data_IF_672140322515
#
_entry.id   IF_672140322515
#
_cell.length_a   1.000
_cell.length_b   1.000
_cell.length_c   1.000
_cell.angle_alpha   90.00
_cell.angle_beta   90.00
_cell.angle_gamma   90.00
#
_symmetry.space_group_name_H-M   'P 1'
#
loop_
_entity.id
_entity.type
_entity.pdbx_description
1 polymer ?
#
# COMPACT_ATOMS: atom_id res chain seq x y z
N UNK A 1 -37.54 -13.15 17.30
CA UNK A 1 -35.78 -12.51 17.36
C UNK A 1 -35.29 -12.45 18.07
N UNK A 2 -34.61 -12.61 18.61
CA UNK A 2 -33.59 -12.01 20.12
C UNK A 2 -32.45 -11.10 19.52
N UNK A 3 -32.70 -9.84 19.92
CA UNK A 3 -31.92 -8.49 19.69
C UNK A 3 -30.51 -8.60 20.37
N UNK A 4 -29.59 -9.49 20.28
CA UNK A 4 -28.51 -9.50 20.99
C UNK A 4 -27.65 -8.53 20.91
N UNK A 5 -27.79 -7.37 22.02
CA UNK A 5 -27.03 -6.23 21.45
C UNK A 5 -25.42 -6.40 21.45
N UNK A 6 -25.43 -6.00 20.37
CA UNK A 6 -23.75 -6.20 20.02
C UNK A 6 -22.97 -5.61 20.72
N UNK A 7 -22.17 -5.63 21.69
CA UNK A 7 -21.59 -4.93 22.98
C UNK A 7 -20.59 -3.35 22.21
N UNK A 8 -20.61 -2.56 22.85
CA UNK A 8 -20.02 -1.39 22.57
C UNK A 8 -18.19 -1.32 22.76
N UNK A 9 -17.50 -1.09 22.23
CA UNK A 9 -16.10 -0.97 22.70
C UNK A 9 -16.01 -0.04 22.78
N UNK A 10 -15.04 -0.31 24.10
CA UNK A 10 -14.46 0.87 25.35
C UNK A 10 -13.37 1.71 24.60
N UNK A 11 -12.57 1.23 23.77
CA UNK A 11 -11.48 2.56 23.33
C UNK A 11 -12.19 3.11 22.23
N UNK A 12 -13.05 2.80 21.54
CA UNK A 12 -13.91 3.31 20.28
C UNK A 12 -15.24 3.94 20.56
N UNK A 13 -16.25 3.88 21.65
CA UNK A 13 -17.69 4.39 21.65
C UNK A 13 -18.20 3.37 20.48
N UNK A 14 -17.73 2.47 19.65
CA UNK A 14 -18.84 1.69 18.71
C UNK A 14 -18.95 0.43 19.14
N UNK A 15 -19.85 -0.06 18.18
CA UNK A 15 -20.62 -1.47 18.45
C UNK A 15 -19.74 -2.34 18.24
N UNK A 16 -19.14 -2.89 18.14
CA UNK A 16 -18.21 -4.28 18.46
C UNK A 16 -18.97 -5.34 17.99
N UNK A 17 -18.66 -5.83 16.59
CA UNK A 17 -18.95 -7.15 15.73
C UNK A 17 -18.18 -8.19 16.26
N UNK A 18 -18.59 -9.24 16.77
CA UNK A 18 -17.15 -10.14 16.87
C UNK A 18 -16.99 -11.06 15.85
N UNK A 19 -17.67 -11.52 14.59
CA UNK A 19 -17.37 -11.96 13.28
C UNK A 19 -17.66 -11.04 12.17
N UNK A 20 -16.54 -11.57 11.64
CA UNK A 20 -16.08 -10.78 9.86
C UNK A 20 -17.79 -10.73 9.01
N UNK A 21 -18.64 -11.83 9.56
CA UNK A 21 -19.64 -11.92 8.13
C UNK A 21 -21.12 -10.99 9.07
N UNK A 22 -20.82 -10.74 10.20
CA UNK A 22 -21.57 -9.82 10.75
C UNK A 22 -21.57 -8.51 10.53
N UNK A 23 -20.48 -8.11 10.42
CA UNK A 23 -19.90 -6.23 10.22
C UNK A 23 -20.12 -6.35 8.67
N UNK A 24 -20.03 -7.38 7.61
CA UNK A 24 -20.52 -7.55 6.36
C UNK A 24 -21.90 -7.41 6.00
N UNK A 25 -22.41 -7.85 7.34
CA UNK A 25 -24.37 -8.27 7.48
C UNK A 25 -24.83 -7.05 7.64
N UNK A 26 -24.32 -5.75 8.09
CA UNK A 26 -24.38 -4.74 9.13
C UNK A 26 -24.03 -3.53 8.31
N UNK A 27 -22.94 -3.75 7.22
CA UNK A 27 -22.30 -2.69 6.00
C UNK A 27 -23.75 -2.89 4.88
N UNK A 28 -24.42 -4.24 4.61
CA UNK A 28 -25.14 -4.07 3.45
C UNK A 28 -26.58 -3.55 3.92
N UNK A 29 -26.56 -3.44 5.54
CA UNK A 29 -28.10 -2.77 5.67
C UNK A 29 -27.96 -1.67 5.80
N UNK A 30 -26.82 -0.93 6.08
CA UNK A 30 -26.48 0.51 5.57
C UNK A 30 -26.58 0.78 4.24
N UNK A 31 -26.16 0.10 3.34
CA UNK A 31 -26.56 0.44 1.74
C UNK A 31 -27.35 0.30 1.37
N UNK A 32 -28.25 -0.96 1.96
CA UNK A 32 -29.22 -0.88 1.31
C UNK A 32 -30.72 0.45 2.05
N UNK A 33 -30.11 0.54 3.57
CA UNK A 33 -30.56 1.84 3.93
C UNK A 33 -30.61 3.16 2.99
N UNK A 34 -29.39 3.29 2.63
CA UNK A 34 -28.95 4.70 1.23
C UNK A 34 -29.84 4.23 0.91
N UNK A 35 -29.57 3.29 -0.24
CA UNK A 35 -30.14 2.64 -1.77
C UNK A 35 -32.06 3.39 -1.48
N UNK A 36 -32.99 2.55 -0.24
CA UNK A 36 -33.82 2.96 -0.13
C UNK A 36 -34.44 4.09 -0.08
N UNK A 37 -33.35 5.08 0.89
CA UNK A 37 -33.78 6.45 1.11
C UNK A 37 -33.73 7.18 0.04
N UNK A 38 -32.48 7.01 -1.06
CA UNK A 38 -32.42 7.80 -2.59
C UNK A 38 -33.98 7.41 -3.54
N UNK A 39 -33.87 5.97 -3.05
CA UNK A 39 -35.43 6.14 -4.20
C UNK A 39 -36.69 6.09 -3.39
N UNK A 40 -36.56 6.92 -2.45
CA UNK A 40 -37.80 7.60 -2.17
C UNK A 40 -37.34 9.16 -1.53
N UNK A 41 -36.32 9.63 -2.44
CA UNK A 41 -35.83 11.07 -1.93
C UNK A 41 -35.97 11.84 -0.69
N UNK A 42 -35.78 10.74 0.39
CA UNK A 42 -35.28 10.76 2.16
C UNK A 42 -34.10 10.67 2.48
N UNK A 43 -32.98 11.59 3.02
CA UNK A 43 -32.11 11.57 3.74
C UNK A 43 -31.67 10.07 4.51
N UNK A 44 -30.86 9.84 4.12
CA UNK A 44 -30.51 8.18 5.16
C UNK A 44 -29.87 8.89 6.18
N UNK A 45 -30.04 8.74 7.50
CA UNK A 45 -29.11 9.05 9.01
C UNK A 45 -27.70 7.57 8.84
N UNK A 46 -27.72 7.07 7.72
CA UNK A 46 -26.80 6.48 8.47
C UNK A 46 -25.24 6.05 7.42
N UNK A 47 -24.37 6.81 7.79
CA UNK A 47 -23.32 7.41 7.35
C UNK A 47 -21.93 6.38 7.35
N UNK A 48 -22.16 5.17 7.41
CA UNK A 48 -21.25 4.13 7.66
C UNK A 48 -21.10 3.50 6.23
N UNK A 49 -19.97 3.80 5.47
CA UNK A 49 -18.97 3.06 4.47
C UNK A 49 -18.17 2.36 4.62
N UNK A 50 -17.46 2.01 5.29
CA UNK A 50 -16.51 0.52 5.66
C UNK A 50 -16.80 -0.16 6.95
N UNK A 51 -15.32 -0.97 7.11
CA UNK A 51 -15.56 -1.85 8.16
C UNK A 51 -13.84 -2.03 8.10
N UNK A 52 -13.84 -1.85 9.59
CA UNK A 52 -12.03 -2.32 10.12
C UNK A 52 -12.02 -3.08 11.23
N UNK A 53 -10.98 -4.25 11.59
CA UNK A 53 -10.71 -4.45 12.53
C UNK A 53 -10.21 -3.84 13.79
N UNK A 54 -10.52 -3.42 15.23
CA UNK A 54 -10.12 -2.78 15.92
C UNK A 54 -8.89 -3.39 16.81
N UNK A 55 -7.53 -2.81 16.46
CA UNK A 55 -6.34 -3.42 17.60
C UNK A 55 -6.62 -3.58 19.14
N UNK A 56 -7.19 -2.64 19.71
CA UNK A 56 -7.92 -2.82 21.48
C UNK A 56 -9.02 -3.95 21.85
N UNK A 57 -10.13 -4.00 21.17
CA UNK A 57 -10.55 -4.80 21.73
C UNK A 57 -10.88 -6.00 20.84
N UNK A 58 -9.63 -6.52 19.50
CA UNK A 58 -10.01 -7.42 18.68
C UNK A 58 -11.38 -7.62 17.68
N UNK A 59 -12.13 -6.55 17.78
CA UNK A 59 -13.35 -6.71 17.33
C UNK A 59 -13.58 -6.02 15.95
N UNK A 60 -14.71 -6.15 15.10
CA UNK A 60 -14.70 -5.14 13.72
C UNK A 60 -15.89 -4.15 13.91
N UNK A 61 -15.97 -3.04 13.75
CA UNK A 61 -16.45 -1.65 13.65
C UNK A 61 -16.12 -0.65 12.57
N UNK A 62 -17.54 -0.31 12.18
CA UNK A 62 -17.82 0.17 10.88
C UNK A 62 -17.39 2.03 10.94
N UNK A 63 -17.01 2.29 10.16
CA UNK A 63 -16.49 3.89 9.90
C UNK A 63 -17.30 4.49 8.83
N UNK A 64 -17.55 6.00 8.74
CA UNK A 64 -18.20 6.52 7.59
C UNK A 64 -16.90 7.82 7.15
N UNK A 65 -15.60 6.71 7.66
CA UNK A 65 -14.36 7.36 6.92
C UNK A 65 -14.27 7.04 5.58
N UNK A 66 -13.88 7.83 4.55
CA UNK A 66 -13.42 6.39 3.04
C UNK A 66 -12.09 6.24 3.89
N UNK A 67 -11.42 5.29 3.31
CA UNK A 67 -9.97 4.74 3.02
C UNK A 67 -9.17 5.90 2.17
N UNK A 68 -8.42 6.48 3.30
CA UNK A 68 -6.74 7.27 2.88
C UNK A 68 -6.73 6.79 1.22
N UNK A 69 -7.26 7.95 0.36
CA UNK A 69 -5.83 7.28 -0.94
C UNK A 69 -4.52 7.38 -0.54
N UNK A 70 -3.92 6.02 -1.59
CA UNK A 70 -2.55 5.91 -0.59
C UNK A 70 -1.68 6.51 -1.98
N UNK A 71 -1.35 7.93 -1.83
CA UNK A 71 -0.33 8.43 -2.60
C UNK A 71 0.75 7.79 -2.83
N UNK A 72 1.03 6.75 -4.00
CA UNK A 72 2.29 6.54 -4.52
C UNK A 72 3.05 6.88 -5.04
N UNK A 73 4.27 7.85 -3.84
CA UNK A 73 5.39 8.31 -3.98
C UNK A 73 6.15 7.57 -5.05
N UNK A 74 6.91 8.10 -6.04
CA UNK A 74 7.96 7.54 -6.94
C UNK A 74 9.18 7.39 -5.69
N UNK A 75 9.63 6.49 -5.91
CA UNK A 75 11.22 6.19 -5.22
C UNK A 75 11.81 6.55 -5.73
N UNK A 76 12.77 7.66 -5.45
CA UNK A 76 14.09 7.89 -5.86
C UNK A 76 15.11 7.01 -6.26
N UNK A 77 15.30 6.51 -7.99
CA UNK A 77 16.33 5.69 -8.15
C UNK A 77 17.58 6.28 -7.60
N UNK A 78 18.43 5.32 -7.30
CA UNK A 78 19.89 5.44 -7.10
C UNK A 78 20.72 5.59 -8.61
N UNK A 79 20.93 7.25 -9.00
CA UNK A 79 21.65 7.03 -9.89
C UNK A 79 23.28 6.39 -9.88
N UNK A 80 23.22 5.35 -10.70
CA UNK A 80 24.04 4.48 -10.97
C UNK A 80 25.73 5.46 -11.38
N UNK A 81 26.11 6.39 -10.99
CA UNK A 81 27.47 6.47 -11.79
C UNK A 81 28.24 5.66 -12.51
N UNK A 82 28.16 5.12 -13.43
CA UNK A 82 29.22 4.31 -14.21
C UNK A 82 30.37 5.31 -14.81
N UNK A 83 31.46 4.73 -13.89
CA UNK A 83 32.66 5.07 -14.36
C UNK A 83 33.29 5.06 -15.69
N UNK A 84 33.04 5.88 -16.91
CA UNK A 84 34.01 5.51 -18.37
C UNK A 84 34.78 4.65 -18.31
N UNK A 85 34.95 3.66 -19.30
CA UNK A 85 36.54 3.21 -19.23
C UNK A 85 37.34 3.89 -19.04
N UNK A 86 38.80 3.76 -18.47
CA UNK A 86 39.77 4.49 -18.27
C UNK A 86 40.28 4.03 -19.81
N UNK A 87 40.70 5.46 -20.44
CA UNK A 87 41.45 5.31 -21.97
C UNK A 87 43.16 4.49 -21.59
N UNK A 88 42.68 3.42 -22.77
CA UNK A 88 44.12 2.30 -22.70
C UNK A 88 45.35 3.49 -23.49
N UNK A 89 46.23 4.41 -22.47
CA UNK A 89 47.90 4.53 -22.71
C UNK A 89 48.78 3.56 -23.17
N UNK A 90 48.22 2.98 -24.31
CA UNK A 90 49.43 2.50 -24.78
C UNK A 90 50.76 3.36 -25.46
N UNK A 91 51.44 3.23 -23.76
CA UNK A 91 53.35 4.12 -24.65
C UNK A 91 54.04 2.68 -25.60
N UNK A 92 54.30 3.16 -26.50
CA UNK A 92 55.57 2.98 -27.34
C UNK A 92 57.07 2.83 -26.38
N UNK A 93 57.55 1.73 -26.37
CA UNK A 93 59.22 1.69 -26.50
C UNK A 93 59.47 0.38 -26.35
N UNK A 94 59.57 -0.67 -27.42
CA UNK A 94 61.03 -0.72 -28.03
C UNK A 94 62.01 -1.70 -26.95
N UNK A 95 63.09 -1.78 -28.04
CA UNK A 95 64.03 -2.99 -27.82
C UNK A 95 63.62 -4.97 -27.56
N UNK A 96 64.27 -5.49 -28.37
CA UNK A 96 65.85 -5.28 -28.71
C UNK A 96 66.49 -6.54 -29.42
N UNK A 97 67.42 -6.17 -30.28
CA UNK A 97 68.56 -7.64 -30.43
C UNK A 97 68.18 -8.43 -31.63
N UNK A 98 68.88 -8.53 -32.57
CA UNK A 98 70.44 -8.33 -32.52
C UNK A 98 71.43 -9.03 -33.93
N UNK A 99 72.68 -9.08 -33.69
CA UNK A 99 73.77 -9.51 -34.48
C UNK A 99 74.03 -9.91 -35.97
N UNK A 100 74.79 -9.05 -36.86
CA UNK A 100 76.19 -9.46 -37.42
C UNK A 100 76.30 -10.63 -38.57
N UNK A 101 76.76 -10.92 -39.39
CA UNK A 101 78.45 -10.53 -39.61
C UNK A 101 79.24 -10.66 -40.96
N UNK A 102 80.04 -10.26 -40.86
CA UNK A 102 81.01 -10.14 -42.26
C UNK A 102 81.62 -11.00 -42.52
N UNK A 103 82.77 -11.24 -43.42
CA UNK A 103 83.39 -10.08 -44.19
C UNK A 103 82.97 -11.42 -45.53
N UNK A 104 83.73 -10.58 -47.01
CA UNK A 104 84.83 -9.94 -47.14
C UNK A 104 84.38 -9.52 -49.06
#
# INVERSE_FOLDING_TARGET
MSRHHDPICESSGKVRFREPKDIKRALRRADQGRSRARLNDVTSNRREIKSYNCADCNGWHLTSQQARPIRLVPVARPIAIIPGPAASAMRRMASATGFTVAAA
#
